data_IF_113850054158
#
_entry.id   IF_113850054158
#
_cell.length_a   1.000
_cell.length_b   1.000
_cell.length_c   1.000
_cell.angle_alpha   90.00
_cell.angle_beta   90.00
_cell.angle_gamma   90.00
#
_symmetry.space_group_name_H-M   'P 1'
#
loop_
_entity.id
_entity.type
_entity.pdbx_description
1 polymer ?
#
# COMPACT_ATOMS: atom_id res chain seq x y z
N UNK A 1 -11.96 -26.19 -2.45
CA UNK A 1 -12.97 -26.36 -3.49
C UNK A 1 -13.60 -24.79 -4.05
N UNK A 2 -13.06 -24.06 -2.58
CA UNK A 2 -14.04 -22.46 -2.76
C UNK A 2 -13.48 -21.48 -3.52
N UNK A 3 -11.97 -21.19 -3.35
CA UNK A 3 -11.21 -20.50 -4.16
C UNK A 3 -11.31 -20.56 -5.50
N UNK A 4 -11.79 -21.96 -6.08
CA UNK A 4 -11.79 -21.98 -7.52
C UNK A 4 -13.65 -21.08 -7.75
N UNK A 5 -14.41 -21.22 -6.82
CA UNK A 5 -15.94 -20.81 -7.32
C UNK A 5 -15.63 -18.73 -6.81
N UNK A 6 -15.39 -18.82 -6.16
CA UNK A 6 -15.41 -17.69 -5.73
C UNK A 6 -14.30 -16.66 -7.37
N UNK A 7 -13.06 -17.17 -7.79
CA UNK A 7 -12.79 -16.45 -8.75
C UNK A 7 -14.05 -16.32 -9.83
N UNK A 8 -14.27 -17.49 -10.27
CA UNK A 8 -15.35 -18.00 -11.22
C UNK A 8 -16.57 -16.58 -10.84
N UNK A 9 -17.25 -16.40 -9.93
CA UNK A 9 -18.58 -15.32 -9.36
C UNK A 9 -17.66 -13.80 -9.63
N UNK A 10 -16.17 -13.67 -9.27
CA UNK A 10 -15.55 -12.34 -9.45
C UNK A 10 -15.02 -12.03 -11.11
N UNK A 11 -15.02 -13.15 -11.92
CA UNK A 11 -14.97 -12.82 -13.00
C UNK A 11 -16.46 -12.87 -13.81
N UNK A 12 -17.84 -13.52 -13.27
CA UNK A 12 -18.79 -13.33 -13.78
C UNK A 12 -19.32 -11.66 -13.53
N UNK A 13 -18.86 -11.01 -12.11
CA UNK A 13 -19.73 -9.59 -11.71
C UNK A 13 -18.72 -8.64 -12.50
N UNK A 14 -17.34 -9.05 -12.79
CA UNK A 14 -16.40 -8.24 -13.70
C UNK A 14 -17.35 -7.96 -15.88
N UNK A 15 -17.26 -9.45 -15.94
CA UNK A 15 -18.10 -9.38 -16.95
C UNK A 15 -19.32 -8.75 -16.93
N UNK A 16 -20.24 -8.86 -16.12
CA UNK A 16 -21.60 -7.77 -15.89
C UNK A 16 -21.31 -5.92 -16.19
N UNK A 17 -20.39 -5.79 -15.05
CA UNK A 17 -19.75 -4.16 -15.10
C UNK A 17 -19.31 -3.71 -16.40
N UNK A 18 -18.32 -5.11 -16.81
CA UNK A 18 -18.17 -4.43 -18.30
C UNK A 18 -18.66 -4.40 -19.31
N UNK A 19 -19.85 -5.14 -19.43
CA UNK A 19 -20.86 -4.67 -20.00
C UNK A 19 -22.07 -3.96 -20.19
N UNK A 20 -22.09 -3.39 -18.65
CA UNK A 20 -23.13 -2.15 -18.15
C UNK A 20 -21.94 -0.74 -18.63
N UNK A 21 -20.75 -0.74 -18.57
CA UNK A 21 -19.63 0.02 -19.21
C UNK A 21 -20.29 0.12 -20.83
N UNK A 22 -20.01 -0.80 -21.14
CA UNK A 22 -19.99 -0.47 -22.72
C UNK A 22 -21.04 -0.27 -23.50
N UNK A 23 -22.51 -0.71 -22.38
CA UNK A 23 -23.91 0.18 -23.21
C UNK A 23 -23.76 1.52 -22.99
N UNK A 24 -23.32 2.00 -21.53
CA UNK A 24 -23.10 3.20 -21.06
C UNK A 24 -22.12 4.99 -22.07
N UNK A 25 -20.72 3.66 -22.12
CA UNK A 25 -20.24 4.84 -22.75
C UNK A 25 -19.76 3.64 -24.14
N UNK A 26 -20.62 3.97 -25.58
CA UNK A 26 -20.10 2.94 -26.01
C UNK A 26 -19.24 3.26 -27.59
N UNK A 27 -18.72 4.58 -27.82
CA UNK A 27 -17.76 5.04 -27.99
C UNK A 27 -16.76 4.97 -27.92
N UNK A 28 -16.42 4.74 -26.27
CA UNK A 28 -15.00 4.63 -25.25
C UNK A 28 -14.24 3.82 -25.66
N UNK A 29 -12.93 4.04 -26.09
CA UNK A 29 -11.79 3.32 -26.18
C UNK A 29 -11.05 2.74 -25.58
N UNK A 30 -10.59 1.79 -26.08
CA UNK A 30 -9.72 0.97 -24.04
C UNK A 30 -8.39 2.05 -24.38
N UNK A 31 -7.86 2.40 -25.46
CA UNK A 31 -6.57 3.37 -24.94
C UNK A 31 -6.62 4.47 -24.37
N UNK A 32 -7.83 5.33 -24.21
CA UNK A 32 -8.55 6.65 -23.59
C UNK A 32 -8.72 6.09 -21.24
N UNK A 33 -8.46 4.93 -21.45
CA UNK A 33 -8.58 4.38 -20.17
C UNK A 33 -7.12 4.38 -19.34
N UNK A 34 -7.05 5.22 -18.13
CA UNK A 34 -5.57 4.91 -17.23
C UNK A 34 -6.23 3.49 -16.95
N UNK A 35 -4.83 2.67 -16.85
CA UNK A 35 -4.46 1.54 -16.40
C UNK A 35 -3.66 1.11 -15.92
N UNK A 36 -3.33 -0.14 -14.94
CA UNK A 36 -1.83 -0.38 -14.44
C UNK A 36 -1.12 -0.59 -15.16
N UNK A 37 -1.72 -0.57 -17.01
CA UNK A 37 -0.29 -0.96 -18.20
C UNK A 37 0.23 0.05 -18.29
N UNK A 38 -0.57 1.83 -17.94
CA UNK A 38 0.50 3.11 -18.59
C UNK A 38 1.11 3.49 -17.76
N UNK A 39 2.45 3.90 -18.18
CA UNK A 39 3.59 4.45 -17.81
C UNK A 39 3.07 5.62 -16.44
N UNK A 40 3.47 5.31 -14.91
CA UNK A 40 3.39 6.11 -14.48
C UNK A 40 2.40 6.07 -13.75
N UNK A 41 1.84 4.69 -13.60
CA UNK A 41 0.83 4.55 -12.72
C UNK A 41 1.39 4.20 -11.44
N UNK A 42 0.52 3.87 -10.22
CA UNK A 42 1.62 3.18 -8.65
C UNK A 42 0.17 2.70 -8.63
N UNK A 43 0.47 1.34 -7.61
CA UNK A 43 0.09 0.69 -7.06
C UNK A 43 -0.13 1.14 -5.68
N UNK A 44 -1.66 1.29 -5.00
CA UNK A 44 -1.64 2.07 -3.88
C UNK A 44 -2.93 0.96 -2.85
N UNK A 45 -3.10 1.08 -1.50
CA UNK A 45 -3.90 0.16 -0.91
C UNK A 45 -5.17 0.67 -0.85
N UNK A 46 -5.84 -0.11 -0.95
CA UNK A 46 -7.79 0.51 -1.45
C UNK A 46 -7.73 1.22 0.02
N UNK A 47 -7.64 1.16 0.58
CA UNK A 47 -8.12 1.45 1.84
C UNK A 47 -7.16 2.78 2.50
N UNK A 48 -6.08 3.20 1.34
CA UNK A 48 -5.52 4.65 1.38
C UNK A 48 -5.95 5.64 2.23
N UNK A 49 -7.64 6.37 0.98
CA UNK A 49 -8.26 7.38 1.92
C UNK A 49 -9.05 7.46 3.56
N UNK A 50 -9.11 5.92 3.42
CA UNK A 50 -9.44 5.56 5.00
C UNK A 50 -8.59 5.99 6.00
N UNK A 51 -6.97 4.96 5.81
CA UNK A 51 -6.03 5.49 6.57
C UNK A 51 -5.53 6.66 6.94
N UNK A 52 -5.46 7.77 5.49
CA UNK A 52 -4.94 8.75 5.61
C UNK A 52 -5.83 9.86 6.55
N UNK A 53 -6.98 9.46 6.71
CA UNK A 53 -7.98 10.54 7.67
C UNK A 53 -7.73 9.54 9.36
N UNK A 54 -6.99 9.14 9.64
CA UNK A 54 -6.09 8.02 10.27
C UNK A 54 -5.15 9.09 10.76
N UNK A 55 -4.39 8.82 9.75
CA UNK A 55 -2.95 9.85 10.22
C UNK A 55 -3.14 11.20 10.46
N UNK A 56 -4.06 11.70 9.90
CA UNK A 56 -4.32 13.05 9.92
C UNK A 56 -4.75 13.56 11.36
N UNK A 57 -5.79 12.34 11.77
CA UNK A 57 -6.36 12.66 13.39
C UNK A 57 -4.91 12.36 14.62
N UNK A 58 -4.43 11.11 14.13
CA UNK A 58 -2.89 10.89 14.94
C UNK A 58 -2.02 11.54 15.25
N UNK A 59 -1.96 12.57 13.72
CA UNK A 59 -0.78 13.50 14.01
C UNK A 59 -1.25 14.67 14.66
N UNK A 60 -2.71 14.91 15.07
CA UNK A 60 -3.25 15.95 15.90
C UNK A 60 -3.83 17.28 15.28
N UNK A 61 -4.56 18.24 15.78
CA UNK A 61 -5.41 18.85 15.49
C UNK A 61 -4.08 20.08 14.40
N UNK A 62 -4.37 20.51 12.86
CA UNK A 62 -3.81 21.33 12.48
C UNK A 62 -2.40 21.35 11.95
N UNK A 63 -2.41 19.65 11.54
CA UNK A 63 -1.14 19.09 11.57
C UNK A 63 -1.21 17.40 10.57
N UNK A 64 -1.91 17.49 9.71
CA UNK A 64 -2.55 16.85 7.78
C UNK A 64 -1.60 16.44 7.60
N UNK A 65 -1.02 15.19 7.58
CA UNK A 65 0.23 13.92 7.09
C UNK A 65 -0.49 13.46 6.13
N UNK A 66 -1.50 13.13 6.07
CA UNK A 66 -1.92 12.00 5.11
C UNK A 66 -2.13 12.05 3.45
N UNK A 67 -1.63 13.76 3.14
CA UNK A 67 -1.79 14.27 1.74
C UNK A 67 0.08 13.77 1.64
N UNK A 68 0.96 14.15 2.49
CA UNK A 68 2.33 14.32 2.28
C UNK A 68 2.85 12.60 2.52
N UNK A 69 2.12 11.57 3.35
CA UNK A 69 2.05 10.31 2.87
C UNK A 69 1.87 9.65 1.55
N UNK A 70 0.69 10.01 1.21
CA UNK A 70 0.04 9.92 -0.50
C UNK A 70 1.32 10.30 -1.56
N UNK A 71 2.03 11.66 -0.98
CA UNK A 71 2.70 12.36 -2.66
C UNK A 71 3.81 11.23 -2.25
N UNK A 72 4.50 10.70 -1.06
CA UNK A 72 5.56 9.72 -0.89
C UNK A 72 5.52 8.60 -1.38
N UNK A 73 3.65 7.88 -1.18
CA UNK A 73 3.77 7.14 -1.32
C UNK A 73 3.38 6.68 -3.42
N UNK A 74 3.15 7.33 -4.01
CA UNK A 74 2.71 7.52 -5.32
C UNK A 74 4.89 7.78 -5.93
N UNK A 75 5.46 7.95 -5.23
CA UNK A 75 6.83 7.98 -6.18
C UNK A 75 7.78 6.35 -5.12
N UNK A 76 6.88 5.56 -4.87
CA UNK A 76 7.40 4.18 -4.58
C UNK A 76 7.44 3.17 -5.47
N UNK A 77 8.45 2.19 -5.57
CA UNK A 77 8.40 1.40 -5.80
C UNK A 77 8.31 0.03 -5.35
N UNK A 78 8.68 -1.24 -6.14
CA UNK A 78 8.82 -2.43 -4.94
C UNK A 78 9.66 -2.49 -4.01
N UNK A 79 11.17 -1.44 -3.74
CA UNK A 79 11.71 -1.83 -2.61
C UNK A 79 11.13 -0.81 -1.32
N UNK A 80 9.96 -0.22 -1.18
CA UNK A 80 9.59 0.58 -0.01
C UNK A 80 10.23 1.23 0.39
N UNK A 81 10.86 2.17 0.24
CA UNK A 81 12.41 2.97 -0.22
C UNK A 81 12.28 4.37 -0.40
N UNK A 82 12.56 5.35 0.00
CA UNK A 82 13.06 6.57 -0.99
C UNK A 82 14.14 7.19 -0.30
N UNK A 83 14.48 7.61 -1.34
CA UNK A 83 15.62 8.72 -0.95
C UNK A 83 15.37 9.98 -1.07
N UNK A 84 14.99 11.08 0.17
CA UNK A 84 14.66 12.34 0.22
C UNK A 84 15.57 13.18 -0.78
N UNK A 85 15.68 13.28 -1.89
CA UNK A 85 16.97 13.94 -2.11
C UNK A 85 16.30 15.51 -2.99
N UNK A 86 15.14 15.42 -3.04
CA UNK A 86 14.25 16.74 -3.61
C UNK A 86 13.16 17.56 -2.71
N UNK A 87 13.54 17.70 -1.42
CA UNK A 87 12.60 17.91 -0.86
C UNK A 87 11.93 19.15 -1.10
N UNK A 88 11.98 19.91 -1.85
CA UNK A 88 11.13 21.29 -2.11
C UNK A 88 10.33 20.88 -3.57
N UNK A 89 10.63 19.81 -4.26
CA UNK A 89 9.86 19.43 -5.31
C UNK A 89 8.97 18.52 -4.41
N UNK A 90 8.97 18.02 -3.46
CA UNK A 90 8.32 16.72 -2.86
C UNK A 90 7.30 17.67 -1.72
N UNK A 91 7.87 18.54 -1.06
CA UNK A 91 6.49 19.46 -0.70
C UNK A 91 5.97 20.12 -1.71
N UNK A 92 6.20 20.54 -2.70
CA UNK A 92 5.50 21.59 -3.91
C UNK A 92 4.14 20.43 -4.06
N UNK A 93 4.56 19.32 -4.10
CA UNK A 93 3.62 18.22 -5.04
C UNK A 93 2.61 17.97 -3.81
N UNK A 94 3.22 17.71 -2.62
CA UNK A 94 2.34 17.27 -1.16
C UNK A 94 1.33 18.71 -1.08
N UNK A 95 1.79 19.72 -1.94
CA UNK A 95 0.59 21.11 -1.88
C UNK A 95 0.97 22.19 -0.93
N UNK A 96 2.44 22.10 -0.25
CA UNK A 96 2.58 23.13 0.33
C UNK A 96 3.78 24.03 -0.82
N UNK A 97 2.92 25.14 -0.10
CA UNK A 97 3.64 26.43 -0.86
C UNK A 97 3.74 27.79 -0.15
N UNK A 98 5.12 28.30 -0.69
CA UNK A 98 5.14 30.11 0.22
C UNK A 98 6.50 29.51 1.04
N UNK A 99 6.52 30.32 1.83
CA UNK A 99 8.28 30.48 2.68
C UNK A 99 8.35 29.60 3.23
N UNK A 100 7.50 29.02 4.17
CA UNK A 100 7.67 27.74 5.23
C UNK A 100 7.30 26.73 4.70
N UNK A 101 7.19 26.41 3.23
CA UNK A 101 6.03 25.59 2.76
C UNK A 101 7.13 23.81 3.12
N UNK A 102 8.66 24.12 2.78
CA UNK A 102 9.92 23.39 3.02
C UNK A 102 9.86 22.85 4.06
N UNK A 103 9.57 23.49 5.37
CA UNK A 103 9.63 23.76 6.73
C UNK A 103 8.55 22.31 6.67
N UNK A 104 7.13 23.25 6.76
CA UNK A 104 6.33 22.24 6.87
C UNK A 104 6.12 21.06 6.77
N UNK A 105 6.81 21.00 5.55
CA UNK A 105 6.71 19.30 4.98
C UNK A 105 7.85 18.63 5.81
N UNK A 106 8.56 18.99 5.68
CA UNK A 106 9.58 18.66 6.91
C UNK A 106 9.18 17.93 8.51
N UNK A 107 8.25 19.16 9.18
CA UNK A 107 7.90 18.69 9.99
C UNK A 107 6.55 17.72 9.88
N UNK A 108 5.93 17.22 8.75
CA UNK A 108 4.89 16.45 8.05
C UNK A 108 5.60 14.99 8.05
N UNK A 109 6.76 15.09 7.69
CA UNK A 109 7.25 13.36 7.28
C UNK A 109 8.10 13.24 8.83
N UNK A 110 8.44 14.15 9.74
CA UNK A 110 9.04 13.76 10.79
C UNK A 110 7.73 12.70 11.73
N UNK A 111 6.24 14.18 11.50
CA UNK A 111 4.98 13.61 12.73
C UNK A 111 5.09 11.83 11.68
N UNK A 112 4.84 11.43 10.51
CA UNK A 112 4.94 10.22 10.06
C UNK A 112 5.69 9.21 10.96
N UNK A 113 6.70 9.49 10.83
CA UNK A 113 7.56 9.03 11.08
C UNK A 113 8.03 8.86 13.18
N UNK A 114 7.24 9.69 13.86
CA UNK A 114 7.27 9.42 15.14
C UNK A 114 5.41 8.50 15.13
N UNK A 115 4.84 8.64 14.27
CA UNK A 115 3.54 7.83 13.93
C UNK A 115 3.92 5.93 13.54
N UNK A 116 4.88 6.09 13.29
CA UNK A 116 5.41 4.79 12.81
C UNK A 116 5.59 4.09 11.54
N UNK A 117 4.28 5.17 10.53
CA UNK A 117 4.09 4.80 9.20
C UNK A 117 5.15 4.67 8.26
N UNK A 118 6.89 5.61 8.43
CA UNK A 118 7.88 5.49 8.00
C UNK A 118 8.71 5.26 9.05
N UNK A 119 10.38 4.49 8.69
CA UNK A 119 11.29 4.62 9.00
C UNK A 119 12.40 5.97 8.69
N UNK A 120 12.96 6.80 9.31
CA UNK A 120 13.77 7.82 9.26
C UNK A 120 15.07 7.33 9.13
N UNK A 121 16.03 7.83 8.52
CA UNK A 121 17.59 7.46 8.52
C UNK A 121 18.43 8.78 7.54
N UNK A 122 19.22 9.01 8.49
CA UNK A 122 20.22 10.43 8.29
C UNK A 122 20.90 9.91 7.04
N UNK A 123 21.42 10.60 6.97
CA UNK A 123 22.74 10.60 5.43
C UNK A 123 23.49 11.86 4.37
N UNK A 124 23.96 11.81 3.34
CA UNK A 124 24.73 13.05 2.83
C UNK A 124 24.19 13.98 2.81
N UNK A 125 22.41 13.88 2.65
CA UNK A 125 20.98 14.76 2.08
C UNK A 125 21.25 15.44 3.65
N UNK A 126 21.70 15.35 4.88
CA UNK A 126 21.01 15.54 6.54
C UNK A 126 20.51 14.39 6.81
N UNK A 127 19.43 14.73 7.74
CA UNK A 127 18.64 13.92 8.99
C UNK A 127 17.25 13.29 8.38
N UNK A 128 16.74 13.83 6.92
CA UNK A 128 15.93 13.47 6.51
C UNK A 128 16.29 13.03 4.80
N UNK A 129 17.29 12.41 4.85
CA UNK A 129 18.02 11.49 3.78
C UNK A 129 17.36 10.60 3.14
N UNK A 130 16.48 9.45 4.10
CA UNK A 130 16.36 8.47 3.22
C UNK A 130 14.66 7.45 4.19
N UNK A 131 13.95 7.23 3.70
CA UNK A 131 12.38 7.07 4.05
C UNK A 131 12.40 5.45 3.96
N UNK A 132 11.73 4.41 4.89
CA UNK A 132 11.70 3.19 5.12
C UNK A 132 9.83 3.74 5.24
N UNK A 133 9.42 2.60 4.35
CA UNK A 133 7.90 2.60 4.20
C UNK A 133 6.72 1.47 5.24
N UNK A 134 6.54 1.59 6.20
CA UNK A 134 6.17 0.35 6.90
C UNK A 134 4.63 -0.03 6.23
N UNK A 135 3.93 -1.08 6.51
CA UNK A 135 2.71 -1.84 6.48
C UNK A 135 1.84 -1.23 6.44
N UNK A 136 0.83 0.16 6.58
CA UNK A 136 -0.02 1.16 7.16
C UNK A 136 -1.06 0.24 7.99
N UNK A 137 -1.25 -1.09 7.03
CA UNK A 137 -2.37 -1.87 8.24
C UNK A 137 -2.28 -2.09 9.20
N UNK A 138 -0.92 -2.36 9.95
CA UNK A 138 -0.08 -2.85 11.03
C UNK A 138 -0.35 -1.22 12.48
N UNK A 139 0.32 -0.84 11.20
CA UNK A 139 0.76 0.49 12.21
C UNK A 139 -0.90 1.12 12.73
N UNK A 140 -1.65 1.20 11.89
CA UNK A 140 -3.42 1.37 12.16
C UNK A 140 -4.05 0.56 13.37
N UNK A 141 -3.46 -0.86 13.01
CA UNK A 141 -4.10 -1.66 14.15
C UNK A 141 -3.18 -1.45 15.09
N UNK A 142 -1.94 -1.09 15.56
CA UNK A 142 -1.66 -0.83 16.78
C UNK A 142 -1.59 0.31 17.33
N UNK A 143 -2.29 1.33 16.91
CA UNK A 143 -3.04 2.43 17.03
C UNK A 143 -3.72 2.15 17.49
N UNK A 144 -4.82 1.48 17.21
CA UNK A 144 -6.27 1.00 17.83
C UNK A 144 -5.79 0.35 19.01
N UNK A 145 -4.99 -1.05 19.18
CA UNK A 145 -4.90 -1.12 20.19
C UNK A 145 -4.24 -0.30 21.61
N UNK A 146 -3.57 0.71 21.32
CA UNK A 146 -3.28 1.82 21.98
C UNK A 146 -4.33 3.03 22.49
N UNK A 147 -5.56 2.03 21.81
CA UNK A 147 -6.77 3.45 22.49
C UNK A 147 -6.53 4.32 21.72
N UNK A 148 -6.04 4.62 20.25
CA UNK A 148 -5.56 6.02 20.07
C UNK A 148 -6.53 6.50 18.88
N UNK A 149 -7.28 5.35 18.39
CA UNK A 149 -8.65 5.59 17.07
C UNK A 149 -9.68 5.44 17.39
N UNK A 150 -10.82 6.66 17.14
CA UNK A 150 -11.76 6.56 17.29
C UNK A 150 -12.91 5.40 16.84
N UNK A 151 -13.37 4.78 17.48
CA UNK A 151 -14.06 3.01 17.45
C UNK A 151 -14.84 3.37 15.99
N UNK A 152 -14.99 4.33 15.56
CA UNK A 152 -16.37 4.40 14.33
C UNK A 152 -15.57 4.37 13.20
N UNK A 153 -14.05 4.95 13.25
CA UNK A 153 -12.88 4.76 12.23
C UNK A 153 -12.53 3.55 11.82
N UNK A 154 -12.09 2.64 13.63
CA UNK A 154 -11.03 1.30 13.15
C UNK A 154 -12.88 0.52 12.65
N UNK A 155 -14.25 0.53 13.22
CA UNK A 155 -15.25 -0.44 12.42
C UNK A 155 -15.32 -0.37 10.96
N UNK A 156 -15.08 1.18 10.37
CA UNK A 156 -15.42 1.74 9.14
C UNK A 156 -14.13 0.67 8.48
N UNK A 157 -12.58 0.81 8.88
CA UNK A 157 -11.14 -0.11 8.25
C UNK A 157 -11.85 -1.56 8.57
N UNK A 158 -12.17 -2.01 9.63
CA UNK A 158 -12.57 -3.52 9.63
C UNK A 158 -13.59 -3.89 8.95
N UNK A 159 -14.58 -3.20 8.39
CA UNK A 159 -15.50 -3.83 7.44
C UNK A 159 -14.91 -3.47 6.23
N UNK A 160 -14.53 -2.17 5.54
CA UNK A 160 -14.37 -1.95 4.83
C UNK A 160 -12.90 -3.43 4.11
N UNK A 161 -11.55 -3.44 4.95
CA UNK A 161 -11.43 -4.55 4.57
C UNK A 161 -11.70 -5.69 4.77
N UNK A 162 -12.37 -6.17 5.12
CA UNK A 162 -13.25 -7.89 4.74
C UNK A 162 -13.87 -7.97 3.40
N UNK A 163 -14.86 -6.66 3.18
CA UNK A 163 -15.20 -6.37 1.71
C UNK A 163 -14.35 -6.56 0.70
N UNK A 164 -12.84 -5.59 0.47
CA UNK A 164 -11.43 -6.09 -0.35
C UNK A 164 -11.29 -7.64 -0.13
N UNK A 165 -10.58 -8.29 0.67
CA UNK A 165 -10.33 -9.12 1.18
C UNK A 165 -8.54 -8.73 1.56
N UNK A 166 -8.36 -7.66 2.57
CA UNK A 166 -7.28 -7.32 2.91
C UNK A 166 -6.79 -7.14 4.38
N UNK A 167 -6.46 -8.95 4.34
CA UNK A 167 -6.32 -9.29 6.08
C UNK A 167 -4.73 -9.06 6.83
N UNK A 168 -4.40 -7.88 6.13
CA UNK A 168 -3.12 -7.62 6.72
C UNK A 168 -2.91 -6.71 8.27
N UNK A 169 -4.95 -6.71 8.58
CA UNK A 169 -5.10 -6.62 10.08
C UNK A 169 -5.03 -7.95 11.29
N UNK A 170 -5.00 -9.22 10.46
CA UNK A 170 -4.76 -10.23 11.05
C UNK A 170 -3.51 -11.22 11.21
N UNK A 171 -2.45 -10.29 10.66
CA UNK A 171 -1.15 -10.14 10.56
C UNK A 171 -0.51 -9.50 11.93
N UNK A 172 -0.93 -9.32 12.87
CA UNK A 172 -1.00 -9.01 14.44
C UNK A 172 -1.65 -10.08 15.44
N UNK A 173 -1.56 -9.79 16.50
CA UNK A 173 -1.81 -10.66 17.47
C UNK A 173 -2.97 -9.25 18.38
N UNK A 174 -3.22 -8.98 19.58
CA UNK A 174 -3.97 -8.25 20.18
C UNK A 174 -3.14 -7.55 21.10
N UNK A 175 -1.59 -8.17 21.39
CA UNK A 175 -0.51 -7.49 21.83
C UNK A 175 0.19 -5.92 20.45
N UNK A 176 -0.59 -6.44 19.52
CA UNK A 176 0.51 -5.83 18.10
C UNK A 176 1.90 -6.21 17.59
N UNK A 177 1.85 -7.18 17.96
CA UNK A 177 3.26 -8.74 17.56
C UNK A 177 3.02 -9.29 16.30
N UNK A 178 3.81 -9.22 15.28
CA UNK A 178 3.53 -10.01 14.20
C UNK A 178 3.39 -11.39 14.10
N UNK A 179 2.04 -12.08 13.83
CA UNK A 179 2.00 -13.32 14.14
C UNK A 179 2.43 -13.85 12.21
N UNK A 180 3.78 -14.53 12.04
CA UNK A 180 4.02 -15.28 11.15
C UNK A 180 3.63 -16.39 10.98
N UNK A 181 3.06 -16.81 10.17
CA UNK A 181 2.21 -17.73 10.13
C UNK A 181 3.62 -18.69 9.38
N UNK A 182 4.35 -19.56 9.26
CA UNK A 182 5.55 -20.21 8.74
C UNK A 182 4.82 -20.70 7.47
N UNK A 183 5.43 -20.13 6.66
CA UNK A 183 5.07 -20.32 5.31
C UNK A 183 5.33 -21.88 5.15
N UNK A 184 4.56 -22.58 4.65
CA UNK A 184 4.72 -23.99 4.42
C UNK A 184 5.94 -24.23 4.16
N UNK A 185 6.72 -24.86 4.47
CA UNK A 185 8.29 -25.29 3.87
C UNK A 185 8.03 -25.42 2.28
N UNK A 186 7.94 -25.03 0.86
CA UNK A 186 8.05 -25.63 -0.17
C UNK A 186 8.96 -26.81 -0.21
N UNK A 187 8.59 -28.30 -0.48
CA UNK A 187 8.78 -29.09 -0.42
C UNK A 187 9.79 -29.01 -1.55
N UNK A 188 11.52 -28.80 -1.91
CA UNK A 188 12.21 -29.00 -3.09
C UNK A 188 11.64 -30.25 -3.94
N UNK A 189 11.16 -28.96 -5.00
CA UNK A 189 10.49 -30.10 -6.39
C UNK A 189 11.63 -31.12 -6.79
N UNK A 190 10.84 -32.55 -6.65
CA UNK A 190 11.58 -33.18 -7.23
C UNK A 190 11.91 -33.37 -8.60
N UNK A 191 13.41 -32.78 -8.83
CA UNK A 191 14.05 -32.80 -10.18
C UNK A 191 13.51 -34.14 -10.61
N UNK A 192 12.68 -34.12 -12.01
CA UNK A 192 12.34 -34.52 -12.74
C UNK A 192 13.85 -35.25 -13.55
N UNK A 193 14.30 -36.55 -13.13
CA UNK A 193 15.77 -36.87 -13.81
C UNK A 193 15.39 -36.81 -15.04
N UNK A 194 15.78 -36.65 -16.48
CA UNK A 194 15.94 -36.75 -17.81
C UNK A 194 16.03 -38.09 -17.72
N UNK A 195 15.17 -39.13 -18.11
CA UNK A 195 16.14 -40.80 -18.75
C UNK A 195 16.87 -40.25 -20.20
N UNK A 196 18.08 -39.71 -20.42
CA UNK A 196 18.85 -40.35 -21.18
C UNK A 196 18.33 -41.38 -21.90
N UNK A 197 17.87 -41.55 -22.87
CA UNK A 197 17.83 -42.23 -23.57
C UNK A 197 19.35 -43.06 -25.28
N UNK A 198 19.56 -43.71 -24.30
CA UNK A 198 20.70 -44.31 -25.14
C UNK A 198 20.73 -44.64 -26.67
N UNK A 199 21.16 -43.79 -27.45
CA UNK A 199 21.22 -44.93 -28.97
C UNK A 199 22.37 -45.69 -29.14
N UNK A 200 22.22 -46.85 -28.65
CA UNK A 200 22.97 -47.86 -29.30
C UNK A 200 23.11 -47.68 -30.62
N UNK A 201 24.16 -47.87 -31.41
CA UNK A 201 24.98 -47.98 -32.84
C UNK A 201 24.85 -49.29 -32.76
N UNK A 202 24.16 -49.79 -34.12
CA UNK A 202 24.69 -50.59 -35.16
C UNK A 202 24.02 -50.14 -36.51
#
# INVERSE_FOLDING_TARGET
>A
MEKNLASRTQNEILKRQLAVRAKLWPELKPEELWTINNDGWVSTPRLMPLMMNIMDDLSGKGFPVGRTYLEMWCRLRDEQFLTLNRPEEMAFHAGFEGQRALRTWKDRVQRLANLGFIGLKPGPLGDLSYAVFYNPYHVVKRAYLAGLIQERKWQAIVVRANEIGAFDLDDLDDNGDLVLEEEPKKEPAKRKVRARRAKATS
#
